data_IF_910040818762
#
_entry.id   IF_910040818762
#
_cell.length_a   1.000
_cell.length_b   1.000
_cell.length_c   1.000
_cell.angle_alpha   90.00
_cell.angle_beta   90.00
_cell.angle_gamma   90.00
#
_symmetry.space_group_name_H-M   'P 1'
#
loop_
_entity.id
_entity.type
_entity.pdbx_description
1 polymer ?
#
# COMPACT_ATOMS: atom_id res chain seq x y z
N UNK A 1 -17.51 -11.87 2.76
CA UNK A 1 -16.64 -10.66 3.13
C UNK A 1 -16.77 -10.31 1.72
N UNK A 2 -16.63 -8.67 1.47
CA UNK A 2 -15.89 -7.82 0.87
C UNK A 2 -14.75 -7.11 1.13
N UNK A 3 -13.73 -7.33 0.18
CA UNK A 3 -12.37 -6.37 1.17
C UNK A 3 -10.93 -7.51 0.46
N UNK A 4 -10.31 -6.41 0.35
CA UNK A 4 -8.51 -6.67 0.04
C UNK A 4 -8.14 -8.19 0.54
N UNK A 5 -7.63 -8.77 -0.04
CA UNK A 5 -7.00 -9.89 0.45
C UNK A 5 -5.48 -9.51 1.07
N UNK A 6 -5.53 -8.90 1.89
CA UNK A 6 -3.83 -8.18 2.27
C UNK A 6 -2.52 -8.81 2.45
N UNK A 7 -2.36 -10.10 2.66
CA UNK A 7 -1.45 -10.59 2.42
C UNK A 7 -1.14 -10.95 0.72
N UNK A 8 -2.10 -11.14 0.05
CA UNK A 8 -2.22 -11.27 -1.62
C UNK A 8 -1.55 -10.04 -1.89
N UNK A 9 -2.62 -8.66 -1.50
CA UNK A 9 -1.69 -7.44 -2.38
C UNK A 9 -0.04 -7.13 -1.94
N UNK A 10 0.25 -7.54 -0.53
CA UNK A 10 1.95 -7.53 -0.27
C UNK A 10 2.75 -7.86 -1.61
N UNK A 11 2.07 -9.40 -1.78
CA UNK A 11 2.77 -10.72 -2.23
C UNK A 11 2.81 -9.60 -3.87
N UNK A 12 1.70 -9.33 -4.46
CA UNK A 12 1.86 -8.43 -5.48
C UNK A 12 2.96 -7.45 -5.42
N UNK A 13 2.54 -6.95 -4.44
CA UNK A 13 3.88 -5.75 -4.45
C UNK A 13 4.88 -5.93 -4.22
N UNK A 14 5.70 -6.79 -3.33
CA UNK A 14 6.48 -7.25 -3.45
C UNK A 14 7.23 -8.21 -5.39
N UNK A 15 6.18 -8.94 -5.97
CA UNK A 15 6.68 -9.80 -6.93
C UNK A 15 6.41 -8.45 -8.07
N UNK A 16 6.49 -7.17 -7.94
CA UNK A 16 6.65 -5.93 -8.53
C UNK A 16 7.68 -5.62 -8.76
N UNK A 17 7.74 -5.07 -6.90
CA UNK A 17 8.83 -4.71 -6.86
C UNK A 17 10.13 -5.02 -7.27
N UNK A 18 10.32 -6.65 -6.70
CA UNK A 18 11.30 -7.33 -7.59
C UNK A 18 11.64 -6.84 -9.09
N UNK A 19 10.85 -7.14 -9.91
CA UNK A 19 10.67 -7.24 -11.13
C UNK A 19 11.01 -5.48 -11.69
N UNK A 20 10.76 -4.51 -11.04
CA UNK A 20 11.31 -3.48 -11.22
C UNK A 20 12.84 -3.19 -10.34
N UNK A 21 13.91 -4.02 -10.00
CA UNK A 21 14.70 -4.13 -9.15
C UNK A 21 15.13 -4.14 -8.17
N UNK A 22 14.14 -4.09 -7.14
CA UNK A 22 14.44 -3.47 -5.50
C UNK A 22 15.34 -5.40 -5.48
N UNK A 23 15.75 -5.20 -4.64
CA UNK A 23 16.74 -6.10 -3.62
C UNK A 23 16.59 -6.37 -1.93
N UNK A 24 16.57 -5.21 -1.40
CA UNK A 24 16.81 -5.08 -0.05
C UNK A 24 15.61 -4.18 0.09
N UNK A 25 14.28 -5.03 0.63
CA UNK A 25 13.34 -4.16 1.31
C UNK A 25 12.92 -3.62 2.30
N UNK A 26 12.36 -2.75 2.29
CA UNK A 26 12.11 -1.89 4.31
C UNK A 26 10.36 -1.98 3.86
N UNK A 27 9.43 -2.50 4.88
CA UNK A 27 8.08 -2.08 5.07
C UNK A 27 7.83 -0.90 6.49
N UNK A 28 7.08 -0.27 6.13
CA UNK A 28 6.76 0.88 6.97
C UNK A 28 5.11 0.73 7.63
N UNK A 29 5.48 0.11 8.49
CA UNK A 29 4.30 -0.23 9.43
C UNK A 29 3.72 0.60 10.48
N UNK A 30 2.20 1.79 10.04
CA UNK A 30 1.73 3.20 10.93
C UNK A 30 1.08 2.34 12.42
N UNK A 31 0.87 0.76 12.13
CA UNK A 31 -0.33 0.55 13.16
C UNK A 31 0.10 -1.48 13.67
N UNK A 32 1.49 -0.84 14.45
CA UNK A 32 2.12 -2.65 14.46
C UNK A 32 0.99 -3.59 15.24
N UNK A 33 -0.25 -3.17 15.73
CA UNK A 33 -0.95 -4.38 16.44
C UNK A 33 -2.13 -4.44 15.24
N UNK A 34 -2.22 -4.14 14.15
CA UNK A 34 -3.16 -4.11 13.10
C UNK A 34 -2.61 -5.17 12.16
N UNK A 35 -3.79 -6.54 12.00
CA UNK A 35 -2.89 -7.89 11.18
C UNK A 35 -3.41 -6.84 9.59
N UNK A 36 -4.18 -6.85 9.46
CA UNK A 36 -4.51 -6.01 7.84
C UNK A 36 -2.85 -5.67 7.22
N UNK A 37 -2.38 -4.84 8.00
CA UNK A 37 -0.95 -4.24 7.68
C UNK A 37 0.01 -5.04 8.03
N UNK A 38 -0.21 -5.72 8.98
CA UNK A 38 0.84 -7.26 9.08
C UNK A 38 1.33 -7.67 8.07
N UNK A 39 -0.25 -8.29 7.61
CA UNK A 39 -0.10 -8.86 6.54
C UNK A 39 0.30 -8.51 4.90
N UNK A 40 0.24 -6.91 4.99
CA UNK A 40 0.58 -6.47 3.85
C UNK A 40 2.24 -6.43 3.72
N UNK A 41 2.87 -6.25 4.80
CA UNK A 41 4.44 -6.65 5.37
C UNK A 41 4.79 -7.70 4.74
N UNK A 42 4.61 -8.53 5.43
CA UNK A 42 4.71 -10.09 5.20
C UNK A 42 4.35 -10.51 3.66
N UNK A 43 3.45 -10.72 2.88
CA UNK A 43 3.10 -10.57 1.71
C UNK A 43 4.59 -9.66 0.87
N UNK A 44 4.22 -8.43 1.27
CA UNK A 44 5.52 -7.88 0.00
C UNK A 44 6.96 -8.80 0.17
N UNK A 45 7.18 -9.35 1.49
CA UNK A 45 8.74 -10.04 1.93
C UNK A 45 8.36 -11.57 0.96
N UNK A 46 7.00 -12.10 0.90
CA UNK A 46 7.00 -13.32 0.46
C UNK A 46 6.87 -13.16 -0.90
N UNK A 47 6.65 -11.99 -1.83
CA UNK A 47 6.76 -12.21 -3.61
C UNK A 47 7.94 -11.47 -3.48
N UNK A 48 8.97 -10.23 -2.68
CA UNK A 48 10.10 -9.90 -3.32
C UNK A 48 10.62 -10.53 -3.05
N UNK A 49 11.14 -11.81 -1.29
CA UNK A 49 12.05 -12.58 -0.99
C UNK A 49 13.01 -11.86 0.23
N UNK A 50 13.75 -12.81 0.34
CA UNK A 50 14.06 -12.68 1.58
C UNK A 50 13.72 -12.44 3.02
N UNK A 51 14.66 -12.41 3.61
CA UNK A 51 13.51 -12.29 5.51
C UNK A 51 12.46 -10.62 5.72
N UNK A 52 11.64 -10.86 6.41
CA UNK A 52 11.10 -10.30 7.01
C UNK A 52 11.33 -8.83 7.75
N UNK A 53 11.65 -7.44 7.19
CA UNK A 53 12.78 -6.29 7.45
C UNK A 53 11.14 -5.02 7.78
N UNK A 54 10.29 -5.40 8.87
CA UNK A 54 9.38 -4.50 8.49
C UNK A 54 10.16 -3.77 9.94
N UNK A 55 9.16 -2.19 10.13
CA UNK A 55 9.38 -1.26 11.07
C UNK A 55 8.14 -0.63 11.42
N UNK A 56 7.85 -0.80 12.84
CA UNK A 56 6.79 0.65 13.66
C UNK A 56 7.57 1.51 13.60
N UNK A 57 6.37 2.63 12.46
CA UNK A 57 6.79 4.09 12.23
C UNK A 57 5.70 4.78 13.22
N UNK A 58 4.44 4.53 13.93
CA UNK A 58 3.60 4.72 14.12
C UNK A 58 2.38 5.75 13.03
N UNK A 59 1.23 6.86 13.85
CA UNK A 59 0.84 7.29 12.62
C UNK A 59 0.88 8.68 12.89
N UNK A 60 2.33 9.20 13.27
CA UNK A 60 2.89 10.34 13.99
C UNK A 60 3.62 10.70 13.00
N UNK A 61 2.95 11.93 11.64
CA UNK A 61 3.80 12.08 10.39
C UNK A 61 6.17 12.15 10.94
N UNK A 62 6.26 12.75 11.75
CA UNK A 62 7.48 13.26 12.39
C UNK A 62 7.96 11.62 12.48
N UNK A 63 7.25 10.88 13.28
CA UNK A 63 7.91 10.00 13.69
C UNK A 63 8.36 9.38 12.63
N UNK A 64 7.20 9.33 11.46
CA UNK A 64 7.47 8.47 10.06
C UNK A 64 8.48 8.45 9.44
N UNK A 65 8.89 10.11 9.19
CA UNK A 65 9.88 10.88 8.51
C UNK A 65 11.51 10.11 9.61
N UNK A 66 11.56 10.36 10.67
CA UNK A 66 12.75 10.31 11.82
C UNK A 66 13.13 8.76 11.62
N UNK A 67 11.79 8.13 11.96
CA UNK A 67 12.56 6.33 11.90
C UNK A 67 12.49 6.12 10.18
N UNK A 68 12.42 6.56 9.73
CA UNK A 68 12.38 6.24 8.20
C UNK A 68 13.81 6.71 7.92
N UNK A 69 13.96 7.53 7.72
CA UNK A 69 15.46 8.59 7.51
C UNK A 69 16.68 7.69 8.73
N UNK A 70 16.47 7.27 9.64
CA UNK A 70 16.92 6.28 10.60
C UNK A 70 17.33 5.22 10.36
N UNK A 71 16.49 4.29 9.72
CA UNK A 71 16.53 3.23 9.32
C UNK A 71 17.61 3.03 7.50
N UNK A 72 16.82 4.13 6.77
CA UNK A 72 18.31 4.43 5.60
C UNK A 72 19.41 4.61 5.94
N UNK A 73 19.78 5.36 7.04
CA UNK A 73 21.26 5.84 7.52
C UNK A 73 21.16 4.52 8.25
N UNK A 74 20.96 3.40 9.19
CA UNK A 74 21.63 2.48 9.46
C UNK A 74 21.99 1.09 8.21
N UNK A 75 20.93 0.99 7.95
CA UNK A 75 21.17 0.40 6.24
C UNK A 75 20.97 1.42 4.78
N UNK A 76 22.23 1.34 4.21
CA UNK A 76 22.02 2.71 3.28
C UNK A 76 21.98 1.27 1.89
N UNK A 77 22.05 -0.22 1.94
CA UNK A 77 21.60 -0.97 0.99
C UNK A 77 20.46 -1.31 0.83
N UNK A 78 19.46 -0.51 1.53
CA UNK A 78 18.03 -0.33 1.47
C UNK A 78 17.67 0.49 0.00
N UNK A 79 16.93 -0.80 -0.96
CA UNK A 79 16.94 -0.10 -2.35
C UNK A 79 15.35 0.03 -2.71
N UNK A 80 14.93 -0.55 -1.72
CA UNK A 80 12.91 -0.12 -1.96
C UNK A 80 12.32 -0.44 -0.43
N UNK A 81 11.10 0.26 -0.54
CA UNK A 81 10.40 0.53 0.36
C UNK A 81 8.84 0.42 0.66
N UNK A 82 8.06 -0.59 1.06
CA UNK A 82 6.63 -0.50 0.94
C UNK A 82 5.92 0.38 2.19
N UNK A 83 5.05 1.62 2.10
CA UNK A 83 4.77 2.65 2.87
C UNK A 83 3.38 1.76 3.04
N UNK A 84 2.86 1.39 4.38
CA UNK A 84 1.43 0.84 4.51
C UNK A 84 0.22 1.52 4.33
N UNK A 85 0.09 3.19 4.09
CA UNK A 85 -0.77 4.07 4.10
C UNK A 85 -0.19 5.32 3.24
N UNK A 86 -1.08 5.92 2.51
CA UNK A 86 -0.66 6.78 2.13
C UNK A 86 -0.10 8.35 2.15
N UNK A 87 -0.06 8.42 3.83
CA UNK A 87 0.27 9.52 4.74
C UNK A 87 1.71 9.22 5.18
N UNK A 88 2.13 7.57 5.49
CA UNK A 88 3.13 6.62 5.62
C UNK A 88 4.06 7.37 4.05
N UNK A 89 2.99 7.26 2.91
CA UNK A 89 3.94 7.19 1.40
C UNK A 89 4.67 8.75 1.72
N UNK A 90 3.72 9.11 1.64
CA UNK A 90 4.21 10.83 1.71
C UNK A 90 5.21 11.12 2.56
N UNK A 91 5.19 10.84 4.00
CA UNK A 91 6.42 11.14 5.14
C UNK A 91 7.67 10.30 4.20
N UNK A 92 7.74 8.88 4.04
CA UNK A 92 9.06 8.43 3.52
C UNK A 92 9.28 9.16 2.41
N UNK A 93 8.56 9.82 1.38
CA UNK A 93 9.26 10.24 0.47
C UNK A 93 10.11 11.68 1.04
N UNK A 94 9.85 12.44 2.18
CA UNK A 94 10.28 13.51 2.39
C UNK A 94 11.78 12.76 2.81
N UNK A 95 11.53 11.88 3.60
CA UNK A 95 12.52 11.59 4.34
C UNK A 95 13.44 10.60 3.50
N UNK A 96 13.44 10.23 2.53
CA UNK A 96 14.20 9.61 1.15
C UNK A 96 15.00 10.89 0.53
N UNK A 97 14.34 11.84 0.57
CA UNK A 97 14.54 13.03 -0.18
C UNK A 97 15.78 14.02 1.16
N UNK A 98 15.28 13.94 2.15
CA UNK A 98 16.34 13.96 3.28
C UNK A 98 17.81 13.48 3.14
N UNK A 99 17.75 12.84 3.44
CA UNK A 99 19.17 11.38 3.40
C UNK A 99 19.22 11.76 2.38
N UNK A 100 18.70 11.95 0.82
CA UNK A 100 19.54 12.06 -0.16
C UNK A 100 19.74 10.33 -1.08
N UNK A 101 18.49 9.34 -0.36
CA UNK A 101 18.57 7.77 -0.88
C UNK A 101 18.20 8.01 -1.92
N UNK A 102 18.69 6.64 -2.82
CA UNK A 102 17.62 6.18 -3.82
C UNK A 102 16.97 5.19 -3.92
N UNK A 103 15.82 5.24 -3.71
CA UNK A 103 15.12 4.26 -3.13
C UNK A 103 13.94 3.96 -3.74
N UNK A 104 13.53 2.78 -4.23
CA UNK A 104 12.18 2.57 -5.08
C UNK A 104 10.87 2.59 -4.07
N UNK A 105 9.95 3.93 -4.20
CA UNK A 105 9.36 3.69 -3.09
C UNK A 105 7.55 3.12 -3.88
N UNK A 106 7.03 2.30 -2.97
CA UNK A 106 5.83 1.85 -3.42
C UNK A 106 5.01 2.08 -2.40
N UNK A 107 3.76 2.58 -2.60
CA UNK A 107 2.39 3.10 -1.73
C UNK A 107 1.19 1.95 -1.71
N UNK A 108 0.36 2.12 -0.54
CA UNK A 108 -0.95 1.28 -0.44
C UNK A 108 -2.14 2.79 0.14
N UNK A 109 -2.94 2.88 -0.74
CA UNK A 109 -3.83 3.93 -1.00
C UNK A 109 -3.89 4.65 -1.64
N UNK A 110 -4.67 5.67 -2.13
CA UNK A 110 -4.77 6.82 -2.66
C UNK A 110 -4.96 7.79 -1.91
N UNK A 111 -4.25 9.47 -2.57
CA UNK A 111 -4.57 10.68 -1.37
C UNK A 111 -3.92 11.41 -2.83
N UNK A 112 -4.26 12.70 -2.73
CA UNK A 112 -3.14 14.25 -3.58
C UNK A 112 -2.16 13.49 -3.64
N UNK A 113 -1.41 13.53 -2.89
CA UNK A 113 0.22 13.59 -2.21
C UNK A 113 0.45 12.30 -3.09
N UNK A 114 -0.32 10.85 -2.93
CA UNK A 114 0.43 10.25 -3.80
C UNK A 114 0.59 10.26 -5.11
N UNK A 115 -0.59 10.65 -5.82
CA UNK A 115 -1.30 11.27 -6.65
C UNK A 115 0.19 12.14 -7.47
N UNK A 116 0.23 12.66 -6.93
CA UNK A 116 1.60 13.66 -6.97
C UNK A 116 3.09 13.15 -7.02
N UNK A 117 3.14 12.27 -6.22
CA UNK A 117 4.06 11.19 -6.22
C UNK A 117 4.64 10.24 -7.71
N UNK A 118 3.10 9.99 -7.63
CA UNK A 118 3.09 8.90 -8.90
C UNK A 118 3.31 9.53 -10.30
N UNK A 119 3.06 10.94 -10.33
CA UNK A 119 3.44 11.80 -11.56
C UNK A 119 4.71 12.17 -12.05
N UNK A 120 5.11 12.38 -10.62
CA UNK A 120 6.85 13.39 -10.54
C UNK A 120 7.71 11.89 -10.50
N UNK A 121 6.81 10.53 -10.62
CA UNK A 121 8.07 9.40 -10.51
C UNK A 121 8.53 9.25 -9.24
N UNK A 122 8.82 10.32 -8.17
CA UNK A 122 8.87 9.93 -7.01
C UNK A 122 7.98 8.64 -6.06
N UNK A 123 7.25 8.05 -6.38
CA UNK A 123 6.72 6.39 -6.10
C UNK A 123 6.59 6.02 -7.97
N UNK A 124 6.74 4.60 -7.38
CA UNK A 124 6.67 4.02 -8.80
C UNK A 124 4.95 3.48 -9.19
N UNK A 125 4.85 2.97 -7.84
CA UNK A 125 3.39 2.56 -7.55
C UNK A 125 2.73 2.43 -6.58
N UNK A 126 1.26 2.88 -6.06
CA UNK A 126 0.61 2.38 -5.36
C UNK A 126 -0.61 1.40 -5.58
N UNK A 127 -0.95 0.44 -4.33
CA UNK A 127 -2.10 -0.41 -4.68
C UNK A 127 -3.35 0.31 -3.95
N UNK A 128 -4.12 0.32 -4.84
CA UNK A 128 -5.61 0.47 -4.53
C UNK A 128 -6.88 -0.42 -4.19
N UNK A 129 -7.44 -0.54 -2.71
CA UNK A 129 -8.19 -1.30 -2.65
C UNK A 129 -9.40 -0.72 -2.56
N UNK A 130 -9.81 0.20 -3.48
CA UNK A 130 -11.14 0.29 -3.98
C UNK A 130 -12.01 0.30 -2.75
N UNK A 131 -12.07 1.16 -1.74
CA UNK A 131 -12.70 1.82 -0.06
C UNK A 131 -13.93 1.61 -0.38
N UNK A 132 -14.33 2.37 -1.49
CA UNK A 132 -15.59 2.91 -1.69
C UNK A 132 -16.79 1.13 -2.02
N UNK A 133 -16.05 1.15 -2.52
CA UNK A 133 -16.45 -0.67 -3.06
C UNK A 133 -16.96 -1.52 -1.65
N UNK A 134 -15.57 -1.45 -1.06
CA UNK A 134 -15.78 -1.83 0.49
C UNK A 134 -16.69 -1.87 1.46
N UNK A 135 -18.02 -0.24 1.21
CA UNK A 135 -18.68 0.31 1.67
C UNK A 135 -19.87 -0.27 0.93
N UNK A 136 -19.87 -0.39 -0.16
CA UNK A 136 -21.28 0.02 -1.16
C UNK A 136 -21.50 -1.39 -1.48
N UNK A 137 -20.58 -2.69 -2.06
CA UNK A 137 -21.06 -3.91 -1.88
C UNK A 137 -21.62 -4.78 -1.13
N UNK A 138 -21.64 -4.35 0.37
CA UNK A 138 -22.16 -5.52 1.53
C UNK A 138 -23.35 -4.63 1.50
N UNK A 139 -24.19 -3.82 1.34
CA UNK A 139 -25.04 -2.85 1.08
C UNK A 139 -26.04 -3.54 0.35
N UNK A 140 -25.73 -3.82 -1.25
CA UNK A 140 -25.94 -4.41 -2.27
C UNK A 140 -26.26 -6.01 -2.03
N UNK A 141 -25.46 -6.57 -1.04
CA UNK A 141 -25.44 -8.14 -0.78
C UNK A 141 -26.14 -8.33 0.26
N UNK A 142 -26.38 -7.57 1.30
CA UNK A 142 -27.19 -7.36 2.24
C UNK A 142 -29.06 -6.87 1.31
N UNK A 143 -28.99 -6.39 0.64
CA UNK A 143 -30.03 -5.92 -0.09
C UNK A 143 -31.00 -7.20 -0.86
N UNK A 144 -30.17 -7.82 -1.30
CA UNK A 144 -29.98 -9.08 -2.32
C UNK A 144 -30.69 -10.55 -1.26
N UNK A 145 -29.78 -10.44 -0.52
CA UNK A 145 -29.86 -11.46 0.80
C UNK A 145 -31.23 -11.52 0.93
N UNK A 146 -31.77 -10.14 2.03
CA UNK A 146 -33.30 -10.46 2.06
C UNK A 146 -34.48 -10.25 0.68
N UNK A 147 -34.27 -10.17 -0.15
CA UNK A 147 -34.98 -9.70 -1.64
C UNK A 147 -35.15 -11.07 -2.09
N UNK A 148 -34.14 -11.84 -2.06
CA UNK A 148 -33.26 -13.46 -3.33
C UNK A 148 -33.54 -14.15 -1.97
N UNK A 149 -34.21 -14.82 -1.12
CA UNK A 149 -34.25 -16.20 -0.50
C UNK A 149 -33.41 -16.50 0.50
N UNK A 150 -32.87 -15.22 0.54
CA UNK A 150 -31.60 -15.85 1.81
C UNK A 150 -30.55 -16.06 1.28
N UNK A 151 -29.89 -15.72 -0.12
CA UNK A 151 -28.89 -16.32 -0.95
C UNK A 151 -28.02 -15.75 -0.55
N UNK A 152 -26.32 -15.53 -0.28
CA UNK A 152 -25.08 -14.94 -0.37
C UNK A 152 -24.06 -15.77 -1.46
N UNK A 153 -23.34 -14.43 -2.29
CA UNK A 153 -22.66 -15.29 -2.54
C UNK A 153 -21.78 -16.14 -2.38
N UNK A 154 -20.97 -16.73 -3.39
CA UNK A 154 -20.30 -18.50 -2.51
C UNK A 154 -18.93 -18.00 -2.23
N UNK A 155 -18.61 -16.81 -2.90
CA UNK A 155 -16.94 -16.59 -2.12
C UNK A 155 -17.22 -15.28 -1.47
N UNK A 156 -15.56 -15.06 -1.04
CA UNK A 156 -15.36 -13.29 -1.11
C UNK A 156 -15.61 -12.49 -2.47
N UNK A 157 -15.78 -11.13 -2.44
CA UNK A 157 -15.97 -10.48 -3.55
C UNK A 157 -14.23 -10.00 -2.97
N UNK A 158 -13.33 -9.84 -3.81
CA UNK A 158 -12.23 -9.30 -3.86
C UNK A 158 -12.34 -7.64 -4.02
N UNK A 159 -12.41 -6.50 -3.75
CA UNK A 159 -11.89 -5.32 -3.72
C UNK A 159 -10.16 -4.56 -4.20
N UNK A 160 -9.46 -5.43 -4.45
CA UNK A 160 -8.01 -5.41 -4.46
C UNK A 160 -7.26 -6.79 -4.80
N UNK A 161 -6.45 -6.45 -5.11
CA UNK A 161 -5.45 -5.62 -5.70
C UNK A 161 -5.34 -4.85 -7.19
N UNK A 162 -5.62 -3.70 -6.90
CA UNK A 162 -6.04 -2.27 -8.03
C UNK A 162 -3.96 -2.17 -8.36
N UNK A 163 -3.30 -2.31 -9.24
CA UNK A 163 -2.08 -1.20 -9.19
C UNK A 163 -2.23 0.16 -10.34
N UNK A 164 -1.89 1.07 -9.30
CA UNK A 164 -1.59 2.82 -10.28
C UNK A 164 -0.66 3.00 -10.07
N UNK A 165 -0.14 3.49 -11.08
CA UNK A 165 1.20 4.15 -11.33
C UNK A 165 1.20 5.25 -12.57
N UNK A 166 2.27 5.81 -13.07
CA UNK A 166 2.42 6.76 -13.86
C UNK A 166 1.28 6.78 -14.88
N UNK A 167 1.35 5.21 -15.76
CA UNK A 167 0.59 5.07 -17.34
C UNK A 167 -0.92 4.91 -16.74
N UNK A 168 -1.54 5.05 -15.69
CA UNK A 168 -2.83 4.92 -15.41
C UNK A 168 -3.53 5.60 -14.46
N UNK A 169 -2.26 6.61 -13.95
CA UNK A 169 -3.05 7.52 -12.70
C UNK A 169 -3.89 8.73 -13.34
N UNK A 170 -3.76 9.08 -14.62
CA UNK A 170 -4.95 10.35 -14.92
C UNK A 170 -6.71 9.60 -15.04
N UNK A 171 -6.59 8.01 -14.94
CA UNK A 171 -7.85 7.83 -14.82
C UNK A 171 -8.28 7.27 -13.75
N UNK A 172 -7.64 7.87 -12.65
CA UNK A 172 -8.26 7.48 -11.26
C UNK A 172 -8.44 8.52 -10.70
N UNK A 173 -7.40 9.48 -10.93
CA UNK A 173 -6.43 10.79 -9.88
C UNK A 173 -7.52 11.60 -9.24
N UNK A 174 -9.15 11.73 -9.99
CA UNK A 174 -10.26 12.55 -9.53
C UNK A 174 -10.84 12.08 -8.86
N UNK A 175 -10.50 10.77 -8.10
CA UNK A 175 -11.12 10.13 -7.36
C UNK A 175 -10.19 9.72 -5.85
N UNK A 176 -9.32 10.30 -6.45
CA UNK A 176 -8.66 10.22 -4.96
C UNK A 176 -8.71 11.20 -3.90
N UNK A 177 -8.70 10.05 -2.70
CA UNK A 177 -9.85 10.92 -1.60
C UNK A 177 -10.77 10.94 -0.76
N UNK A 178 -11.77 10.60 -2.18
CA UNK A 178 -13.15 10.73 -2.49
C UNK A 178 -13.85 9.35 -2.54
N UNK A 179 -13.56 8.63 -3.49
CA UNK A 179 -13.86 7.31 -3.61
C UNK A 179 -12.85 6.16 -3.68
N UNK A 180 -11.22 6.38 -3.83
CA UNK A 180 -10.50 5.98 -3.70
C UNK A 180 -9.45 6.41 -2.71
#
# INVERSE_FOLDING_TARGET
>A
DVGQPELLAGQKAGERAKAEGVTNGLCLNQEAWNTALVDRCEGYFSGLGGALNMIDVSNDVQQIETRTAAALSADPSIDGILAAGPHVCAAANKAIKDVGAYVHLACFDMSDDVTAMLRSGDASFTIDQQQRLQGYMPIIVLHLYNTNAGMLPGANIPSGPGFVDASNIDNVASQAGINR
#
